data_IF_382295356918
#
_entry.id   IF_382295356918
#
_cell.length_a   1.000
_cell.length_b   1.000
_cell.length_c   1.000
_cell.angle_alpha   90.00
_cell.angle_beta   90.00
_cell.angle_gamma   90.00
#
_symmetry.space_group_name_H-M   'P 1'
#
loop_
_entity.id
_entity.type
_entity.pdbx_description
1 polymer ?
#
# COMPACT_ATOMS: atom_id res chain seq x y z
N UNK A 1 -35.93 -1.18 2.56
CA UNK A 1 -34.84 -0.36 1.72
C UNK A 1 -34.13 -1.45 1.20
N UNK A 2 -33.86 -1.26 -0.53
CA UNK A 2 -33.03 -1.99 -1.49
C UNK A 2 -31.91 -1.75 -1.68
N UNK A 3 -31.26 -2.18 -1.82
CA UNK A 3 -29.72 -1.46 -2.83
C UNK A 3 -29.08 -2.20 -3.69
N UNK A 4 -29.45 -1.37 -4.91
CA UNK A 4 -28.45 -2.28 -6.28
C UNK A 4 -27.56 -1.83 -6.28
N UNK A 5 -26.92 -2.85 -6.97
CA UNK A 5 -25.36 -2.07 -6.89
C UNK A 5 -25.04 -3.18 -8.06
N UNK A 6 -24.02 -2.01 -8.91
CA UNK A 6 -23.58 -2.79 -10.22
C UNK A 6 -22.00 -2.76 -9.93
N UNK A 7 -21.25 -3.87 -9.62
CA UNK A 7 -19.97 -3.71 -9.14
C UNK A 7 -18.64 -3.44 -10.93
N UNK A 8 -17.89 -2.60 -10.41
CA UNK A 8 -16.69 -2.59 -11.26
C UNK A 8 -15.91 -3.71 -11.41
N UNK A 9 -14.98 -3.36 -12.55
CA UNK A 9 -13.85 -4.68 -12.52
C UNK A 9 -13.24 -4.58 -10.99
N UNK A 10 -12.44 -5.91 -11.06
CA UNK A 10 -11.37 -5.72 -10.13
C UNK A 10 -10.45 -5.67 -10.62
N UNK A 11 -9.62 -4.91 -9.83
CA UNK A 11 -7.91 -4.32 -10.04
C UNK A 11 -7.30 -4.83 -9.62
N UNK A 12 -5.95 -5.86 -9.92
CA UNK A 12 -5.04 -6.06 -9.15
C UNK A 12 -3.58 -5.06 -9.32
N UNK A 13 -2.67 -5.41 -7.81
CA UNK A 13 -1.56 -4.15 -7.97
C UNK A 13 -1.08 -4.57 -9.21
N UNK A 14 -0.12 -3.10 -9.54
CA UNK A 14 0.77 -2.87 -10.71
C UNK A 14 1.66 -2.75 -10.13
N UNK A 15 2.38 -1.22 -9.90
CA UNK A 15 3.35 -0.96 -9.88
C UNK A 15 3.48 -0.55 -8.02
N UNK A 16 4.66 -0.81 -7.75
CA UNK A 16 4.81 -0.95 -5.74
C UNK A 16 5.64 -0.11 -5.41
N UNK A 17 6.06 1.37 -5.19
CA UNK A 17 7.01 2.29 -4.68
C UNK A 17 6.72 2.31 -3.59
N UNK A 18 8.03 1.94 -2.69
CA UNK A 18 8.09 2.61 -1.64
C UNK A 18 9.13 3.36 -1.21
N UNK A 19 9.13 4.64 -0.34
CA UNK A 19 10.03 5.90 -0.48
C UNK A 19 10.27 6.15 1.18
N UNK A 20 11.00 6.93 0.96
CA UNK A 20 11.10 7.43 2.66
C UNK A 20 12.30 6.29 3.77
N UNK A 21 12.05 6.45 4.50
CA UNK A 21 12.63 5.25 5.25
C UNK A 21 12.20 3.85 5.01
N UNK A 22 11.01 3.46 3.94
CA UNK A 22 10.59 2.47 3.90
C UNK A 22 10.86 1.94 2.08
N UNK A 23 12.08 3.07 1.78
CA UNK A 23 12.47 2.48 0.35
C UNK A 23 13.66 1.38 0.47
N UNK A 24 14.19 1.08 1.36
CA UNK A 24 14.65 -0.32 1.38
C UNK A 24 14.33 -1.71 1.70
N UNK A 25 12.96 -1.13 2.31
CA UNK A 25 11.92 -2.64 2.46
C UNK A 25 11.63 -3.25 0.85
N UNK A 26 11.36 -4.47 1.43
CA UNK A 26 10.35 -5.36 0.08
C UNK A 26 9.28 -5.08 0.05
N UNK A 27 8.39 -4.64 -0.70
CA UNK A 27 6.47 -4.70 -0.69
C UNK A 27 6.08 -5.69 -0.58
N UNK A 28 7.17 -6.99 -1.15
CA UNK A 28 6.80 -8.35 -0.53
C UNK A 28 6.35 -8.73 0.49
N UNK A 29 7.48 -8.45 1.62
CA UNK A 29 7.35 -8.64 2.92
C UNK A 29 5.47 -8.23 3.82
N UNK A 30 4.97 -7.05 2.81
CA UNK A 30 4.06 -6.28 3.10
C UNK A 30 2.81 -7.04 2.44
N UNK A 31 2.66 -8.06 1.49
CA UNK A 31 1.59 -8.71 0.92
C UNK A 31 1.35 -7.42 -0.22
N UNK A 32 2.15 -6.82 -0.81
CA UNK A 32 2.24 -5.87 -2.17
C UNK A 32 3.02 -6.27 -2.76
N UNK A 33 2.36 -7.04 -3.43
CA UNK A 33 2.95 -8.15 -5.10
C UNK A 33 2.24 -7.70 -6.36
N UNK A 34 2.78 -7.33 -6.87
CA UNK A 34 2.45 -7.04 -8.45
C UNK A 34 1.25 -8.12 -8.86
N UNK A 35 0.34 -7.65 -9.38
CA UNK A 35 -0.47 -9.05 -9.65
C UNK A 35 -1.68 -9.47 -8.47
N UNK A 36 -1.07 -9.16 -7.58
CA UNK A 36 -1.95 -9.58 -6.08
C UNK A 36 -3.18 -8.93 -6.21
N UNK A 37 -3.89 -8.73 -5.07
CA UNK A 37 -4.94 -8.09 -4.50
C UNK A 37 -4.61 -6.47 -4.13
N UNK A 38 -5.17 -5.57 -4.86
CA UNK A 38 -5.26 -4.37 -5.22
C UNK A 38 -6.54 -3.71 -4.43
N UNK A 39 -7.12 -4.79 -3.13
CA UNK A 39 -8.40 -4.41 -2.12
C UNK A 39 -7.39 -3.37 -1.14
N UNK A 40 -8.44 -2.30 -0.78
CA UNK A 40 -8.08 -1.18 0.21
C UNK A 40 -7.71 -1.65 1.52
N UNK A 41 -8.25 -3.30 1.87
CA UNK A 41 -7.88 -3.59 2.83
C UNK A 41 -6.23 -3.81 3.31
N UNK A 42 -5.89 -4.59 2.06
CA UNK A 42 -4.83 -5.22 1.81
C UNK A 42 -3.52 -4.19 1.87
N UNK A 43 -4.01 -3.01 1.16
CA UNK A 43 -2.68 -1.73 0.75
C UNK A 43 -2.99 -1.17 3.17
N UNK A 44 -4.00 -0.83 3.02
CA UNK A 44 -4.23 -0.57 4.93
C UNK A 44 -2.92 -1.39 5.65
N UNK A 45 -3.46 -2.70 5.55
CA UNK A 45 -2.42 -3.95 6.30
C UNK A 45 -0.94 -3.58 6.30
N UNK A 46 -0.70 -2.96 5.00
CA UNK A 46 0.76 -3.39 4.64
C UNK A 46 1.22 -2.33 5.10
N UNK A 47 0.36 -0.91 4.84
CA UNK A 47 1.10 0.16 5.91
C UNK A 47 1.43 0.28 7.18
N UNK A 48 0.19 -0.42 8.02
CA UNK A 48 0.57 -0.85 9.25
C UNK A 48 1.53 -1.76 9.72
N UNK A 49 2.22 -2.81 8.74
CA UNK A 49 3.23 -3.50 9.27
C UNK A 49 4.38 -2.95 8.77
N UNK A 50 4.57 -1.72 7.70
CA UNK A 50 5.54 -1.17 7.75
C UNK A 50 6.15 -0.28 8.71
N UNK A 51 5.25 0.59 9.25
CA UNK A 51 5.64 1.15 10.22
C UNK A 51 5.85 0.16 11.18
N UNK A 52 5.27 -0.75 11.75
CA UNK A 52 5.04 -1.28 12.74
C UNK A 52 6.65 -1.91 12.47
N UNK A 53 7.19 -2.34 11.89
CA UNK A 53 8.57 -2.97 11.28
C UNK A 53 9.46 -1.63 11.44
N UNK A 54 9.18 -0.80 11.16
CA UNK A 54 10.29 0.49 12.02
C UNK A 54 10.42 0.70 12.88
N UNK A 55 9.45 0.36 13.58
CA UNK A 55 8.88 0.95 14.93
C UNK A 55 9.76 -0.30 16.06
N UNK A 56 9.42 -1.47 15.65
CA UNK A 56 10.46 -2.50 15.95
C UNK A 56 12.05 -2.48 15.67
N UNK A 57 12.09 -2.11 14.82
CA UNK A 57 13.73 -1.13 14.37
C UNK A 57 14.40 -0.23 15.20
N UNK A 58 13.19 0.88 16.31
CA UNK A 58 13.89 1.63 17.12
C UNK A 58 13.66 3.37 16.39
N UNK A 59 12.63 3.15 15.52
CA UNK A 59 12.05 3.88 14.92
C UNK A 59 10.54 4.20 15.26
N UNK A 60 10.38 4.76 16.83
CA UNK A 60 9.15 4.57 17.35
C UNK A 60 8.49 5.53 17.06
N UNK A 61 8.75 6.79 16.51
CA UNK A 61 8.12 7.91 15.71
C UNK A 61 7.40 7.11 13.91
N UNK A 62 7.75 6.34 13.78
CA UNK A 62 7.43 6.04 12.85
C UNK A 62 6.09 6.10 11.58
N UNK A 63 5.47 6.81 10.63
CA UNK A 63 4.28 7.01 10.11
C UNK A 63 4.41 7.30 8.72
N UNK A 64 3.22 7.26 8.14
CA UNK A 64 3.10 7.04 7.09
C UNK A 64 2.54 8.34 6.38
N UNK A 65 3.89 9.08 5.73
CA UNK A 65 3.54 10.85 5.37
C UNK A 65 2.49 10.97 4.12
N UNK A 66 2.89 9.83 2.83
CA UNK A 66 2.04 10.46 1.91
C UNK A 66 1.81 8.83 0.97
N UNK A 67 0.57 8.99 0.83
CA UNK A 67 0.14 7.53 -0.15
C UNK A 67 -0.56 8.02 -1.09
N UNK A 68 0.43 7.52 -2.17
CA UNK A 68 -0.66 7.78 -3.88
C UNK A 68 -1.01 6.32 -4.08
N UNK A 69 -1.94 6.49 -4.46
CA UNK A 69 -3.07 4.92 -5.05
C UNK A 69 -3.29 5.94 -6.49
N UNK A 70 -2.74 5.17 -8.00
CA UNK A 70 -3.19 5.49 -9.01
C UNK A 70 -4.19 3.66 -9.81
N UNK A 71 -5.28 4.09 -10.38
CA UNK A 71 -5.79 3.41 -11.02
C UNK A 71 -6.07 3.66 -12.20
N UNK A 72 -5.28 2.65 -13.28
CA UNK A 72 -4.92 2.44 -14.52
C UNK A 72 -6.60 1.76 -14.70
N UNK A 73 -7.59 1.75 -15.30
CA UNK A 73 -8.77 1.69 -16.08
C UNK A 73 -8.30 1.05 -17.41
N UNK A 74 -7.59 0.93 -17.88
CA UNK A 74 -6.74 0.35 -19.33
C UNK A 74 -6.49 -0.52 -18.79
N UNK A 75 -5.43 -1.03 -17.99
CA UNK A 75 -5.12 -2.52 -17.58
C UNK A 75 -5.65 -2.82 -16.32
N UNK A 76 -6.15 -2.29 -15.53
CA UNK A 76 -7.61 -3.06 -14.27
C UNK A 76 -6.44 -2.94 -13.31
N UNK A 77 -4.84 -2.22 -13.63
CA UNK A 77 -3.98 -1.90 -12.21
C UNK A 77 -4.23 -0.63 -11.27
N UNK A 78 -3.62 -1.38 -10.16
CA UNK A 78 -3.66 0.17 -9.29
C UNK A 78 -2.59 0.04 -8.81
N UNK A 79 -1.71 1.16 -9.04
CA UNK A 79 -0.02 1.22 -8.52
C UNK A 79 -0.33 2.37 -7.29
N UNK A 80 0.58 1.66 -6.60
CA UNK A 80 0.82 2.14 -5.33
C UNK A 80 2.32 2.56 -4.77
N UNK A 81 2.17 3.75 -4.24
CA UNK A 81 3.66 4.48 -3.22
C UNK A 81 3.37 5.07 -2.25
N UNK A 82 4.03 4.01 -1.63
CA UNK A 82 3.67 4.66 -0.31
C UNK A 82 5.14 5.37 0.57
N UNK A 83 4.65 6.68 0.99
CA UNK A 83 6.35 7.69 1.53
C UNK A 83 5.84 7.36 3.03
N UNK A 84 6.44 6.82 3.80
CA UNK A 84 6.79 6.54 5.32
C UNK A 84 8.45 7.42 5.60
N UNK A 85 8.05 7.79 7.25
CA UNK A 85 9.22 8.75 8.03
C UNK A 85 9.05 8.15 9.16
N UNK A 86 10.51 8.12 10.02
CA UNK A 86 10.54 7.44 10.70
C UNK A 86 10.61 8.26 12.11
N UNK A 87 10.92 9.26 12.23
CA UNK A 87 10.59 10.91 12.90
C UNK A 87 12.30 10.62 13.00
N UNK A 88 12.47 11.92 13.80
CA UNK A 88 14.14 12.47 13.99
C UNK A 88 14.86 11.49 14.97
#
# INVERSE_FOLDING_TARGET
>A
VVIDIASGPKFTLGNIHLEGDAAGLMSADYGLISGGDAGSGAVLKAEALIVRTLKEQGRPLAEVTDRQIVADHATSTLDVTLTVAAGP
#
